data_IF_725657371179
#
_entry.id   IF_725657371179
#
_cell.length_a   1.000
_cell.length_b   1.000
_cell.length_c   1.000
_cell.angle_alpha   90.00
_cell.angle_beta   90.00
_cell.angle_gamma   90.00
#
_symmetry.space_group_name_H-M   'P 1'
#
loop_
_entity.id
_entity.type
_entity.pdbx_description
1 polymer ?
#
# COMPACT_ATOMS: atom_id res chain seq x y z
N UNK A 1 -13.78 -15.56 1.68
CA UNK A 1 -12.60 -15.39 2.03
C UNK A 1 -13.16 -13.78 2.83
N UNK A 2 -12.32 -13.76 3.78
CA UNK A 2 -12.78 -12.50 4.75
C UNK A 2 -12.02 -11.29 4.27
N UNK A 3 -12.08 -10.08 4.90
CA UNK A 3 -11.83 -8.39 4.32
C UNK A 3 -10.51 -8.75 4.35
N UNK A 4 -9.89 -8.75 5.76
CA UNK A 4 -8.44 -9.13 5.75
C UNK A 4 -8.11 -9.58 4.95
N UNK A 5 -8.30 -11.07 4.63
CA UNK A 5 -7.63 -11.99 3.15
C UNK A 5 -8.04 -11.08 2.07
N UNK A 6 -8.64 -10.22 1.66
CA UNK A 6 -8.71 -9.41 0.63
C UNK A 6 -7.70 -8.42 0.20
N UNK A 7 -7.18 -7.51 1.68
CA UNK A 7 -6.77 -6.25 2.00
C UNK A 7 -5.13 -7.20 2.06
N UNK A 8 -4.81 -7.99 2.64
CA UNK A 8 -3.35 -8.76 2.74
C UNK A 8 -2.95 -9.14 1.38
N UNK A 9 -4.12 -9.30 0.02
CA UNK A 9 -3.44 -9.95 -1.56
C UNK A 9 -3.71 -8.61 -2.36
N UNK A 10 -4.10 -7.51 -1.63
CA UNK A 10 -4.48 -6.31 -2.81
C UNK A 10 -2.53 -5.69 -2.58
N UNK A 11 -1.93 -5.55 -3.42
CA UNK A 11 -0.82 -4.56 -3.55
C UNK A 11 -0.98 -3.16 -2.77
N UNK A 12 -0.07 -2.88 -2.18
CA UNK A 12 -0.08 -1.84 -1.43
C UNK A 12 1.45 -1.07 -1.11
N UNK A 13 2.08 -1.25 -2.24
CA UNK A 13 3.34 -0.65 -2.42
C UNK A 13 3.64 0.88 -2.19
N UNK A 14 4.40 1.63 -0.96
CA UNK A 14 4.66 3.05 -0.94
C UNK A 14 4.10 3.72 -2.15
N UNK A 15 3.41 4.86 -2.37
CA UNK A 15 3.49 5.12 -3.76
C UNK A 15 2.25 5.36 -4.51
N UNK A 16 1.68 3.88 -4.77
CA UNK A 16 1.37 3.24 -5.49
C UNK A 16 -0.33 2.34 -4.82
N UNK A 17 -0.81 3.27 -4.10
CA UNK A 17 -1.66 2.52 -2.74
C UNK A 17 -3.24 2.41 -3.85
N UNK A 18 -3.29 2.33 -4.91
CA UNK A 18 -4.53 2.71 -5.62
C UNK A 18 -5.28 1.66 -5.54
N UNK A 19 -4.80 -0.04 -5.14
CA UNK A 19 -5.69 -1.09 -5.91
C UNK A 19 -6.44 -1.00 -4.10
N UNK A 20 -5.28 -0.85 -3.36
CA UNK A 20 -5.94 -0.89 -1.67
C UNK A 20 -6.41 0.01 -1.04
N UNK A 21 -6.69 1.30 -1.74
CA UNK A 21 -7.62 2.36 -1.31
C UNK A 21 -8.74 2.16 -2.05
N UNK A 22 -8.76 1.49 -3.78
CA UNK A 22 -10.18 1.22 -4.11
C UNK A 22 -10.83 0.27 -3.08
N UNK A 23 -10.09 -0.54 -2.42
CA UNK A 23 -10.98 -1.68 -1.76
C UNK A 23 -11.35 -1.26 -0.02
N UNK A 24 -10.15 -0.50 0.25
CA UNK A 24 -10.80 0.42 1.34
C UNK A 24 -11.61 1.72 1.64
N UNK A 25 -11.85 2.35 0.16
CA UNK A 25 -13.36 3.74 0.25
C UNK A 25 -14.73 2.33 -0.12
N UNK A 26 -14.54 1.06 -1.09
CA UNK A 26 -15.53 0.61 -0.97
C UNK A 26 -16.39 -0.16 0.21
N UNK A 27 -15.24 -0.94 1.16
CA UNK A 27 -15.50 -1.07 2.62
C UNK A 27 -16.12 0.24 3.60
N UNK A 28 -15.71 1.11 3.77
CA UNK A 28 -15.99 2.42 4.00
C UNK A 28 -17.33 3.23 3.50
N UNK A 29 -17.40 3.32 2.73
CA UNK A 29 -18.67 3.39 1.51
C UNK A 29 -20.38 2.49 2.55
N UNK A 30 -19.83 1.31 3.03
CA UNK A 30 -20.60 0.28 3.29
C UNK A 30 -21.45 0.74 4.78
N UNK A 31 -20.24 1.60 5.86
CA UNK A 31 -19.75 1.16 6.87
C UNK A 31 -19.88 3.39 7.73
N UNK A 32 -19.69 3.55 6.94
CA UNK A 32 -19.44 5.08 7.44
C UNK A 32 -20.83 6.20 6.50
N UNK A 33 -21.07 7.13 7.26
CA UNK A 33 -21.91 8.08 6.96
C UNK A 33 -21.10 9.32 6.14
N UNK A 34 -20.22 9.34 5.99
CA UNK A 34 -19.00 9.97 4.49
C UNK A 34 -17.95 9.40 4.09
N UNK A 35 -17.18 9.36 3.43
CA UNK A 35 -16.20 9.19 3.22
C UNK A 35 -15.67 9.54 1.45
N UNK A 36 -14.22 10.22 1.74
CA UNK A 36 -13.55 10.81 1.30
C UNK A 36 -12.17 10.77 0.67
N UNK A 37 -11.64 10.64 -0.57
CA UNK A 37 -10.02 10.72 -0.40
C UNK A 37 -9.99 12.04 -0.76
N UNK A 38 -8.55 11.98 0.12
CA UNK A 38 -7.52 13.20 0.36
C UNK A 38 -6.89 13.67 -1.00
N UNK A 39 -6.08 14.89 -1.32
CA UNK A 39 -5.01 14.54 -2.06
C UNK A 39 -3.88 13.54 -2.38
N UNK A 40 -3.59 13.37 -1.40
CA UNK A 40 -2.87 12.10 -0.98
C UNK A 40 -3.29 10.94 -0.96
N UNK A 41 -4.56 10.91 -1.50
CA UNK A 41 -5.01 9.27 -1.40
C UNK A 41 -5.18 8.61 -0.35
N UNK A 42 -5.32 9.64 0.92
CA UNK A 42 -6.01 8.75 2.71
C UNK A 42 -7.68 8.26 2.24
N UNK A 43 -7.78 7.74 2.50
CA UNK A 43 -9.37 6.90 2.28
C UNK A 43 -9.59 7.67 4.36
N UNK A 44 -10.64 8.28 4.27
CA UNK A 44 -10.82 9.35 5.40
C UNK A 44 -12.60 8.77 5.17
N UNK A 45 -13.10 7.80 6.55
CA UNK A 45 -14.14 7.57 7.09
C UNK A 45 -14.82 8.38 8.08
N UNK A 46 -16.10 8.90 8.07
CA UNK A 46 -16.53 9.50 9.39
C UNK A 46 -18.04 8.75 9.54
N UNK A 47 -18.10 8.42 10.81
CA UNK A 47 -18.97 7.61 11.59
C UNK A 47 -19.84 8.21 12.59
N UNK A 48 -20.90 8.40 12.54
CA UNK A 48 -21.87 9.40 14.29
C UNK A 48 -21.80 10.76 13.66
N UNK A 49 -22.75 11.09 14.94
CA UNK A 49 -23.01 12.79 14.95
C UNK A 49 -22.61 13.03 16.03
N UNK A 50 -22.22 12.42 17.25
CA UNK A 50 -21.28 12.88 19.01
C UNK A 50 -20.96 14.36 18.57
N UNK A 51 -20.85 14.79 19.86
CA UNK A 51 -20.48 16.35 20.48
C UNK A 51 -18.49 16.20 20.46
N UNK A 52 -18.08 14.67 20.86
CA UNK A 52 -16.78 14.47 20.99
C UNK A 52 -16.15 13.41 19.73
N UNK A 53 -15.05 14.18 19.17
CA UNK A 53 -14.56 13.26 17.93
C UNK A 53 -13.24 12.23 18.23
N UNK A 54 -13.51 10.90 18.10
CA UNK A 54 -12.03 10.06 18.03
C UNK A 54 -11.95 9.75 16.89
N UNK A 55 -10.25 9.93 16.51
CA UNK A 55 -9.81 9.68 15.05
C UNK A 55 -8.81 8.26 15.76
N UNK A 56 -9.19 6.90 14.66
CA UNK A 56 -8.68 5.70 14.41
C UNK A 56 -7.58 5.92 12.95
N UNK A 57 -6.43 5.82 13.07
CA UNK A 57 -5.56 5.76 12.09
C UNK A 57 -4.43 4.36 11.87
N UNK A 58 -4.48 3.98 10.69
CA UNK A 58 -4.00 3.17 10.26
C UNK A 58 -3.20 3.30 8.72
N UNK A 59 -1.87 2.76 8.44
CA UNK A 59 -1.04 3.16 6.79
C UNK A 59 -1.46 1.70 6.18
N UNK A 60 -2.06 2.09 4.84
CA UNK A 60 -2.40 1.38 3.97
C UNK A 60 -1.30 0.74 3.18
N UNK A 61 -0.12 1.25 3.38
CA UNK A 61 1.23 0.44 2.43
C UNK A 61 1.92 -0.39 3.03
N UNK A 62 2.68 -1.39 2.46
CA UNK A 62 3.60 -2.14 2.79
C UNK A 62 4.98 -2.07 2.18
N UNK A 63 5.46 -2.59 3.21
CA UNK A 63 7.47 -2.42 3.22
C UNK A 63 7.47 -3.73 1.72
N UNK A 64 7.73 -3.17 0.74
CA UNK A 64 8.60 -3.92 -0.68
C UNK A 64 9.90 -4.05 -0.35
N UNK A 65 10.36 -5.44 -0.71
CA UNK A 65 12.05 -5.39 -1.43
C UNK A 65 12.12 -4.81 -2.82
N UNK A 66 13.51 -4.93 -3.17
CA UNK A 66 14.17 -4.41 -4.65
C UNK A 66 13.99 -5.00 -5.81
N UNK A 67 13.84 -6.17 -5.04
CA UNK A 67 14.10 -7.32 -5.73
C UNK A 67 12.99 -8.06 -6.45
N UNK A 68 12.01 -7.88 -5.71
CA UNK A 68 10.29 -8.16 -5.44
C UNK A 68 9.71 -6.98 -6.55
N UNK A 69 9.92 -5.94 -6.49
CA UNK A 69 9.86 -4.88 -7.31
C UNK A 69 10.46 -4.30 -8.19
N UNK A 70 10.80 -4.85 -9.59
CA UNK A 70 12.06 -4.53 -10.07
C UNK A 70 11.66 -3.27 -11.28
N UNK A 71 10.47 -3.00 -11.44
CA UNK A 71 9.58 -1.76 -11.98
C UNK A 71 9.81 -0.09 -10.99
N UNK A 72 9.72 -0.59 -10.23
CA UNK A 72 10.29 0.40 -9.00
C UNK A 72 11.54 1.13 -8.79
N UNK A 73 12.67 0.50 -9.29
CA UNK A 73 13.55 0.59 -9.29
C UNK A 73 14.40 2.09 -9.93
N UNK A 74 14.31 3.37 -9.07
CA UNK A 74 15.21 4.33 -10.10
C UNK A 74 16.33 3.88 -11.07
N UNK A 75 16.88 2.86 -10.93
CA UNK A 75 17.97 2.39 -12.09
C UNK A 75 17.13 1.47 -12.81
N UNK A 76 16.77 1.68 -13.41
CA UNK A 76 15.96 1.09 -15.15
C UNK A 76 16.71 0.09 -15.65
N UNK A 77 18.03 -0.18 -15.55
CA UNK A 77 18.95 -0.75 -16.03
C UNK A 77 20.20 -1.11 -15.62
N UNK A 78 20.73 -0.88 -13.97
CA UNK A 78 21.49 -2.09 -12.97
C UNK A 78 20.75 -3.17 -13.03
N UNK A 79 20.36 -4.58 -14.01
CA UNK A 79 20.16 -5.89 -13.69
C UNK A 79 21.25 -5.94 -12.42
N UNK A 80 20.45 -6.62 -11.69
CA UNK A 80 21.34 -7.27 -10.72
C UNK A 80 21.97 -8.89 -11.51
N UNK A 81 22.84 -8.03 -12.01
CA UNK A 81 23.72 -9.38 -12.93
C UNK A 81 24.47 -9.76 -11.39
N UNK A 82 24.35 -10.46 -11.17
CA UNK A 82 25.41 -11.10 -9.62
C UNK A 82 26.61 -10.98 -10.10
N UNK A 83 27.63 -10.20 -9.07
CA UNK A 83 28.78 -9.96 -8.93
C UNK A 83 29.55 -11.35 -9.27
N UNK A 84 29.64 -11.93 -10.20
CA UNK A 84 30.43 -13.10 -10.41
C UNK A 84 31.96 -12.75 -9.89
N UNK A 85 32.36 -12.68 -8.90
CA UNK A 85 33.84 -12.55 -7.93
C UNK A 85 34.56 -14.02 -8.69
N UNK A 86 34.89 -13.88 -9.65
CA UNK A 86 35.78 -15.18 -10.60
C UNK A 86 37.35 -15.05 -9.26
N UNK A 87 37.13 -15.45 -8.10
CA UNK A 87 38.40 -16.24 -7.64
C UNK A 87 38.96 -16.90 -8.36
N UNK A 88 40.14 -16.61 -9.19
CA UNK A 88 41.02 -17.49 -9.41
C UNK A 88 42.27 -17.28 -8.14
N UNK A 89 42.30 -18.64 -7.97
CA UNK A 89 43.23 -19.26 -7.15
C UNK A 89 44.84 -19.37 -8.17
N UNK A 90 46.12 -18.98 -7.68
CA UNK A 90 47.30 -19.24 -8.31
C UNK A 90 47.58 -20.83 -7.53
#
# INVERSE_FOLDING_TARGET
MGLLEKLCKAPGISGFEDEIQKIMKEEFEISCDKVEIDNFGNVIGEKGKGKKKIMLAAHMDEIVLETDAPYLSPFPNRRNEPINIKLTAQ
#
